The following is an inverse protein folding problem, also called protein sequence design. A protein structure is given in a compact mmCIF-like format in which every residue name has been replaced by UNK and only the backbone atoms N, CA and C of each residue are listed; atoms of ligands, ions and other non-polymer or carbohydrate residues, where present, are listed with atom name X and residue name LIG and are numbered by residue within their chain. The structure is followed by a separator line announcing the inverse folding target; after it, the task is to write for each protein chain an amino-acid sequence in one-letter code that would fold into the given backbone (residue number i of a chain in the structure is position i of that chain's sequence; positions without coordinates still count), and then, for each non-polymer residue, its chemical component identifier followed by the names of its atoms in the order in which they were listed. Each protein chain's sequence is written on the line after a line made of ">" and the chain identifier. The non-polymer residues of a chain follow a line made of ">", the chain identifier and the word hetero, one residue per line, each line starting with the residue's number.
data_IF_060013760823
#
_entry.id   IF_060013760823
#
_cell.length_a   1.000
_cell.length_b   1.000
_cell.length_c   1.000
_cell.angle_alpha   90.00
_cell.angle_beta   90.00
_cell.angle_gamma   90.00
#
_symmetry.space_group_name_H-M   'P 1'
#
loop_
_entity.id
_entity.type
_entity.pdbx_description
1 polymer ?
#
# COMPACT_ATOMS: atom_id res chain seq x y z
N UNK A 1 -10.40 12.08 -20.79
CA UNK A 1 -11.59 10.76 -21.27
C UNK A 1 -11.62 9.68 -20.74
N UNK A 2 -10.52 9.44 -19.77
CA UNK A 2 -10.30 8.43 -19.41
C UNK A 2 -11.30 7.72 -18.37
N UNK A 3 -12.45 8.53 -17.55
CA UNK A 3 -13.38 8.05 -17.12
C UNK A 3 -14.63 7.13 -18.12
N UNK A 4 -14.63 7.63 -19.75
CA UNK A 4 -16.01 7.26 -20.34
C UNK A 4 -14.96 5.95 -20.84
N UNK A 5 -13.68 5.51 -20.70
CA UNK A 5 -13.13 4.54 -21.62
C UNK A 5 -13.10 3.02 -20.57
N UNK A 6 -13.13 4.17 -19.27
CA UNK A 6 -12.96 2.94 -18.28
C UNK A 6 -14.87 2.38 -18.29
N UNK A 7 -15.26 3.21 -18.53
CA UNK A 7 -16.74 2.68 -18.22
C UNK A 7 -17.73 2.16 -18.74
N UNK A 8 -16.93 2.29 -20.37
CA UNK A 8 -16.92 1.49 -21.09
C UNK A 8 -16.47 0.21 -21.74
N UNK A 9 -15.26 0.33 -21.23
CA UNK A 9 -14.40 -1.20 -21.03
C UNK A 9 -14.84 -1.99 -19.54
N UNK A 10 -15.39 -1.58 -18.51
CA UNK A 10 -15.99 -2.38 -17.21
C UNK A 10 -17.51 -2.38 -17.15
N UNK A 11 -17.94 -1.93 -18.10
CA UNK A 11 -19.74 -2.16 -17.94
C UNK A 11 -20.26 -3.73 -17.96
N UNK A 12 -19.99 -4.28 -18.90
CA UNK A 12 -19.97 -5.99 -18.78
C UNK A 12 -19.32 -7.16 -18.25
N UNK A 13 -18.41 -6.18 -17.35
CA UNK A 13 -17.03 -7.23 -16.24
C UNK A 13 -18.34 -7.04 -15.13
N UNK A 14 -18.31 -8.70 -14.78
CA UNK A 14 -19.01 -9.09 -13.40
C UNK A 14 -18.12 -8.89 -12.32
N UNK A 15 -18.68 -8.18 -11.10
CA UNK A 15 -17.54 -8.60 -10.00
C UNK A 15 -16.31 -7.02 -10.38
N UNK A 16 -16.41 -5.88 -11.45
CA UNK A 16 -15.85 -4.98 -11.46
C UNK A 16 -17.02 -3.64 -10.92
N UNK A 17 -16.45 -3.00 -10.16
CA UNK A 17 -17.11 -1.50 -9.58
C UNK A 17 -15.98 -0.44 -10.20
N UNK A 18 -15.93 0.27 -10.62
CA UNK A 18 -15.47 1.91 -10.99
C UNK A 18 -15.77 2.92 -9.83
N UNK A 19 -14.94 3.43 -9.25
CA UNK A 19 -15.16 4.58 -7.86
C UNK A 19 -14.42 5.93 -8.87
N UNK A 20 -14.93 6.95 -8.76
CA UNK A 20 -14.55 7.99 -9.78
C UNK A 20 -14.46 9.01 -8.20
N UNK A 21 -13.26 9.60 -8.38
CA UNK A 21 -13.11 10.92 -7.45
C UNK A 21 -12.65 12.34 -8.18
N UNK A 22 -13.54 12.93 -7.64
CA UNK A 22 -14.03 14.14 -8.32
C UNK A 22 -12.49 15.21 -8.33
N UNK A 23 -12.29 15.02 -7.15
CA UNK A 23 -10.48 15.72 -7.17
C UNK A 23 -9.43 14.77 -6.39
N UNK A 24 -8.52 14.64 -6.98
CA UNK A 24 -7.11 13.91 -6.38
C UNK A 24 -6.68 14.74 -5.33
N UNK A 25 -6.50 13.92 -3.91
CA UNK A 25 -6.69 14.42 -2.69
C UNK A 25 -5.41 13.67 -2.48
N UNK A 26 -4.68 12.71 -2.93
CA UNK A 26 -3.68 11.90 -2.60
C UNK A 26 -3.87 10.48 -3.02
N UNK A 27 -3.13 9.68 -3.09
CA UNK A 27 -2.67 8.36 -3.25
C UNK A 27 -3.37 7.85 -2.15
N UNK A 28 -3.34 7.93 -0.49
CA UNK A 28 -3.81 6.98 -0.05
C UNK A 28 -5.71 7.22 0.29
N UNK A 29 -5.75 8.63 -0.38
CA UNK A 29 -7.23 9.34 -0.28
C UNK A 29 -8.32 8.11 -1.35
N UNK A 30 -7.47 8.04 -2.76
CA UNK A 30 -8.20 7.29 -3.68
C UNK A 30 -7.92 5.75 -3.39
N UNK A 31 -6.80 5.34 -2.86
CA UNK A 31 -7.25 4.12 -2.20
C UNK A 31 -8.15 4.18 -1.10
N UNK A 32 -8.71 4.65 -0.38
CA UNK A 32 -9.41 4.59 0.70
C UNK A 32 -10.91 4.80 0.39
N UNK A 33 -11.04 5.39 -1.33
CA UNK A 33 -12.43 5.41 -1.51
C UNK A 33 -12.51 3.83 -2.00
N UNK A 34 -11.73 3.54 -2.76
CA UNK A 34 -11.91 1.94 -3.54
C UNK A 34 -12.03 0.76 -2.30
N UNK A 35 -11.55 1.13 -1.54
CA UNK A 35 -11.81 0.17 -0.18
C UNK A 35 -13.12 0.15 0.64
N UNK A 36 -13.63 1.78 0.69
CA UNK A 36 -14.45 1.87 1.60
C UNK A 36 -15.81 0.91 0.44
N UNK A 37 -15.71 1.07 -1.05
CA UNK A 37 -16.45 0.65 -2.15
C UNK A 37 -16.78 -1.06 -1.99
N UNK A 38 -15.69 -1.55 -1.52
CA UNK A 38 -15.34 -2.64 -1.24
C UNK A 38 -15.93 -4.13 -0.61
N UNK A 39 -16.62 -4.66 -1.01
CA UNK A 39 -17.74 -5.90 -0.09
C UNK A 39 -16.83 -7.27 -0.20
N UNK A 40 -15.93 -7.51 0.67
CA UNK A 40 -15.36 -8.83 0.48
C UNK A 40 -14.83 -8.91 1.82
N UNK A 41 -14.54 -10.61 2.21
CA UNK A 41 -13.48 -11.00 3.28
C UNK A 41 -12.68 -10.83 3.16
N UNK A 42 -11.33 -10.64 2.33
CA UNK A 42 -10.45 -9.88 1.50
C UNK A 42 -10.56 -8.66 1.29
N UNK A 43 -9.61 -8.05 1.57
CA UNK A 43 -9.35 -6.73 1.22
C UNK A 43 -8.12 -5.95 0.74
N UNK A 44 -7.68 -5.02 -0.46
CA UNK A 44 -6.23 -4.61 -0.64
C UNK A 44 -6.20 -3.85 -1.68
N UNK A 45 -4.99 -3.51 -2.17
CA UNK A 45 -4.59 -2.65 -3.20
C UNK A 45 -3.76 -2.87 -4.01
N UNK A 46 -3.62 -2.75 -5.07
CA UNK A 46 -2.16 -3.23 -5.82
C UNK A 46 -1.83 -2.22 -6.82
N UNK A 47 -0.86 -1.91 -7.82
CA UNK A 47 -0.46 -0.88 -8.69
C UNK A 47 -1.31 -0.98 -10.11
N UNK A 48 -2.33 -0.13 -10.81
CA UNK A 48 -2.28 -0.25 -11.37
C UNK A 48 -1.60 -0.05 -12.93
N UNK A 49 -0.36 0.33 -13.16
CA UNK A 49 0.66 0.93 -13.82
C UNK A 49 1.39 0.17 -14.57
N UNK A 50 1.19 -1.30 -14.13
CA UNK A 50 1.94 -2.63 -15.05
C UNK A 50 2.87 -2.71 -14.46
N UNK A 51 3.80 -2.19 -13.45
CA UNK A 51 4.71 -2.65 -12.82
C UNK A 51 4.93 -3.57 -12.03
N UNK A 52 3.51 -4.27 -11.46
CA UNK A 52 3.74 -5.65 -10.81
C UNK A 52 2.53 -6.75 -11.52
N UNK A 53 2.76 -8.05 -11.68
CA UNK A 53 1.70 -8.60 -12.74
C UNK A 53 0.54 -8.83 -11.32
N UNK A 54 -0.06 -8.88 -12.05
CA UNK A 54 -1.68 -8.96 -11.61
C UNK A 54 -2.02 -10.24 -10.92
N UNK A 55 -0.93 -11.62 -11.22
CA UNK A 55 -1.11 -12.70 -10.82
C UNK A 55 -0.46 -12.82 -9.00
N UNK A 56 0.32 -11.83 -9.00
CA UNK A 56 0.54 -11.46 -7.20
C UNK A 56 -0.42 -11.29 -6.67
N UNK A 57 -1.40 -11.03 -7.06
CA UNK A 57 -2.84 -10.79 -6.49
C UNK A 57 -3.36 -12.08 -5.82
N UNK A 58 -3.34 -13.00 -6.97
CA UNK A 58 -3.45 -14.19 -6.93
C UNK A 58 -3.35 -15.28 -5.89
N UNK A 59 -1.28 -14.98 -5.80
CA UNK A 59 -0.64 -15.80 -4.73
C UNK A 59 -0.95 -14.98 -3.58
N UNK A 60 -1.14 -13.65 -3.35
CA UNK A 60 -1.74 -13.41 -2.11
C UNK A 60 -2.52 -13.81 -1.56
N UNK A 61 -3.96 -14.21 -2.58
CA UNK A 61 -5.23 -14.37 -2.30
C UNK A 61 -4.92 -15.69 -1.56
N UNK A 62 -3.61 -16.59 -2.35
CA UNK A 62 -3.60 -18.51 -1.72
C UNK A 62 -3.13 -18.26 -0.54
N UNK A 63 -1.96 -17.47 -0.07
CA UNK A 63 -1.46 -17.16 1.18
C UNK A 63 -2.81 -17.34 2.19
N UNK A 64 -3.75 -16.25 1.98
CA UNK A 64 -4.63 -15.86 2.88
C UNK A 64 -5.69 -17.22 3.30
N UNK A 65 -5.81 -17.97 1.64
CA UNK A 65 -6.76 -19.13 2.07
C UNK A 65 -6.06 -20.31 2.85
N UNK A 66 -4.83 -20.30 2.75
CA UNK A 66 -3.83 -21.52 3.57
C UNK A 66 -3.51 -21.37 5.09
N UNK A 67 -4.14 -20.45 5.19
CA UNK A 67 -4.14 -19.61 6.78
C UNK A 67 -5.30 -19.00 7.47
N UNK A 68 -6.53 -19.95 7.54
CA UNK A 68 -7.99 -19.45 7.24
C UNK A 68 -8.54 -18.70 8.53
N UNK A 69 -7.18 -19.44 9.91
CA UNK A 69 -7.10 -19.39 11.76
C UNK A 69 -6.27 -18.09 12.07
N UNK A 70 -5.55 -17.39 10.96
CA UNK A 70 -4.76 -16.94 11.56
C UNK A 70 -5.14 -15.46 10.59
N UNK A 71 -4.85 -14.12 11.49
CA UNK A 71 -5.25 -12.82 10.46
C UNK A 71 -3.56 -12.08 9.90
N UNK A 72 -3.88 -12.35 9.22
CA UNK A 72 -2.54 -12.73 7.80
C UNK A 72 -2.58 -11.40 7.12
N UNK A 73 -1.66 -10.42 7.27
CA UNK A 73 -1.38 -9.26 6.35
C UNK A 73 -0.37 -9.86 4.88
N UNK A 74 -1.00 -9.38 4.18
CA UNK A 74 0.44 -9.94 2.87
C UNK A 74 0.72 -9.10 2.43
N UNK A 75 1.87 -8.53 2.32
CA UNK A 75 3.16 -7.83 1.45
C UNK A 75 3.83 -7.96 0.74
N UNK A 76 4.27 -7.90 -0.82
CA UNK A 76 4.94 -7.91 -1.76
C UNK A 76 6.11 -7.69 -1.11
N UNK A 77 7.08 -8.20 -1.69
CA UNK A 77 8.71 -7.88 -1.60
C UNK A 77 9.29 -8.29 -2.38
N UNK A 78 9.51 -6.50 -2.92
CA UNK A 78 10.11 -6.21 -4.40
C UNK A 78 11.80 -6.54 -4.72
N UNK A 79 11.79 -7.05 -6.29
CA UNK A 79 12.96 -7.20 -6.62
C UNK A 79 12.90 -6.75 -8.19
N UNK A 80 14.14 -6.59 -8.90
CA UNK A 80 13.93 -6.20 -10.36
C UNK A 80 14.45 -4.70 -10.00
N UNK A 81 14.67 -4.14 -9.01
CA UNK A 81 14.48 -2.19 -8.98
C UNK A 81 16.36 -2.13 -9.02
N UNK A 82 16.17 -0.78 -9.33
CA UNK A 82 17.56 -0.37 -9.37
C UNK A 82 18.00 -0.25 -8.05
N UNK A 83 19.70 -0.60 -7.55
CA UNK A 83 20.23 -0.48 -6.73
C UNK A 83 20.02 0.50 -5.68
N UNK A 84 19.95 1.86 -6.18
CA UNK A 84 19.97 3.24 -5.77
C UNK A 84 18.21 3.35 -4.48
N UNK A 85 17.71 2.64 -5.63
CA UNK A 85 16.05 2.17 -5.31
C UNK A 85 16.07 2.05 -3.98
N UNK A 86 16.47 0.70 -4.17
CA UNK A 86 16.77 -0.74 -2.82
C UNK A 86 17.52 -0.18 -1.73
N UNK A 87 18.32 0.50 -1.67
CA UNK A 87 19.00 1.20 -0.95
C UNK A 87 18.48 2.43 0.11
N UNK A 88 17.63 3.21 -0.67
CA UNK A 88 16.38 4.43 -0.50
C UNK A 88 15.49 3.06 0.82
N UNK A 89 15.09 2.25 0.01
CA UNK A 89 13.91 1.44 0.47
C UNK A 89 14.44 0.72 2.09
N UNK A 90 15.43 0.55 1.88
CA UNK A 90 16.48 -0.25 3.16
C UNK A 90 16.59 1.10 3.94
N UNK A 91 17.18 1.98 3.70
CA UNK A 91 17.52 2.97 4.80
C UNK A 91 16.10 3.45 5.68
N UNK A 92 15.26 3.96 4.90
CA UNK A 92 13.40 4.11 5.22
C UNK A 92 12.96 2.96 5.83
N UNK A 93 13.14 1.91 5.84
CA UNK A 93 13.05 0.63 6.57
C UNK A 93 13.34 0.46 8.06
N UNK A 94 14.70 0.69 7.83
CA UNK A 94 15.44 0.84 8.88
C UNK A 94 14.89 1.70 9.76
N UNK A 95 15.08 3.38 9.53
CA UNK A 95 14.40 4.67 10.01
C UNK A 95 12.85 3.96 10.46
N UNK A 96 12.33 3.38 10.38
CA UNK A 96 10.82 3.14 10.56
C UNK A 96 10.98 2.28 11.82
N UNK A 97 11.85 0.83 11.25
CA UNK A 97 11.25 0.13 12.11
C UNK A 97 12.27 0.66 13.32
N UNK A 98 13.37 1.53 13.48
CA UNK A 98 13.86 2.10 15.01
C UNK A 98 12.91 2.26 15.45
N UNK A 99 12.17 3.95 14.68
CA UNK A 99 11.30 4.25 15.16
C UNK A 99 10.01 3.95 15.44
N UNK A 100 9.40 2.79 15.37
CA UNK A 100 8.59 2.10 16.07
C UNK A 100 8.51 0.88 16.63
N UNK A 101 9.74 0.48 16.63
CA UNK A 101 10.41 -0.47 17.43
C UNK A 101 9.68 -2.06 17.14
N UNK A 102 9.90 -1.79 15.78
CA UNK A 102 9.04 -3.20 14.68
C UNK A 102 10.00 -3.34 14.02
N UNK A 103 9.62 -4.77 13.64
CA UNK A 103 10.69 -4.99 12.72
C UNK A 103 10.03 -5.01 11.18
N UNK A 104 9.80 -3.63 10.52
CA UNK A 104 9.33 -3.04 9.06
C UNK A 104 10.40 -3.03 7.55
N UNK A 105 9.96 -3.96 6.96
CA UNK A 105 10.22 -3.98 5.37
C UNK A 105 9.67 -3.18 4.25
N UNK A 106 10.07 -2.82 3.07
CA UNK A 106 9.76 -2.67 1.64
C UNK A 106 8.91 -2.21 2.23
N UNK A 107 8.10 -1.38 2.61
CA UNK A 107 6.87 -1.03 3.29
C UNK A 107 6.08 -0.47 2.28
N UNK A 108 6.12 -0.07 0.99
CA UNK A 108 5.02 0.51 0.15
C UNK A 108 5.61 -0.18 -0.96
N UNK A 109 5.87 -1.75 -0.54
CA UNK A 109 5.20 -2.98 -1.87
C UNK A 109 4.26 -3.36 -1.80
N UNK A 110 3.70 -4.00 -3.07
CA UNK A 110 2.51 -4.37 -3.05
C UNK A 110 2.60 -5.51 -4.26
N UNK A 111 1.46 -6.35 -4.23
CA UNK A 111 0.30 -5.82 -3.48
C UNK A 111 0.43 -5.88 -1.91
N UNK A 112 -0.65 -5.14 -1.43
CA UNK A 112 -1.47 -5.44 0.08
C UNK A 112 -2.25 -5.68 0.79
N UNK A 113 -2.73 -6.96 0.66
CA UNK A 113 -4.42 -7.91 0.98
C UNK A 113 -4.30 -7.86 2.63
N UNK A 114 -5.36 -7.81 2.94
CA UNK A 114 -5.73 -8.07 4.61
C UNK A 114 -6.91 -8.94 5.03
N UNK A 115 -7.43 -9.35 6.01
CA UNK A 115 -8.75 -9.40 6.29
C UNK A 115 -10.03 -7.44 6.29
N UNK A 116 -10.52 -7.17 5.94
CA UNK A 116 -11.69 -6.70 5.61
C UNK A 116 -12.27 -6.14 7.15
N UNK A 117 -11.83 -7.03 8.13
CA UNK A 117 -12.47 -6.79 9.90
C UNK A 117 -11.47 -5.42 9.99
N UNK A 118 -9.67 -5.32 9.21
CA UNK A 118 -8.91 -4.54 9.53
C UNK A 118 -9.21 -3.27 8.97
N UNK A 119 -9.92 -2.78 8.43
CA UNK A 119 -10.53 -1.45 7.62
C UNK A 119 -11.63 -0.57 9.00
N UNK A 120 -11.90 -1.39 9.97
CA UNK A 120 -12.24 -1.07 11.16
C UNK A 120 -11.59 0.16 12.13
N UNK A 121 -10.12 -0.20 11.90
CA UNK A 121 -8.93 0.55 12.32
C UNK A 121 -8.36 1.81 11.39
N UNK A 122 -8.97 2.15 9.78
CA UNK A 122 -8.44 2.98 8.95
C UNK A 122 -9.23 3.93 9.41
N UNK A 123 -9.84 4.58 10.54
CA UNK A 123 -10.22 5.75 10.74
C UNK A 123 -10.21 6.77 10.57
N UNK A 124 -8.50 7.15 11.08
CA UNK A 124 -7.51 8.41 11.07
C UNK A 124 -6.58 8.05 9.68
N UNK A 125 -6.70 6.58 8.64
CA UNK A 125 -5.84 6.65 7.62
C UNK A 125 -5.30 7.71 6.88
N UNK A 126 -4.14 8.26 6.49
CA UNK A 126 -3.71 9.37 5.62
C UNK A 126 -4.04 9.14 4.29
N UNK A 127 -4.47 10.21 3.59
CA UNK A 127 -4.32 10.18 2.36
C UNK A 127 -3.64 10.38 1.82
N UNK A 128 -2.35 10.44 2.02
CA UNK A 128 -0.90 9.92 0.81
C UNK A 128 -0.29 8.64 1.00
N UNK A 129 1.02 8.89 0.59
CA UNK A 129 1.55 7.34 0.09
C UNK A 129 2.22 7.03 1.77
N UNK A 130 1.94 7.84 3.09
CA UNK A 130 1.77 6.96 4.66
C UNK A 130 1.07 6.29 4.68
N UNK A 131 -0.20 5.74 3.58
CA UNK A 131 -1.12 4.63 3.87
C UNK A 131 -0.19 3.52 3.80
N UNK A 132 0.68 3.13 3.63
CA UNK A 132 1.28 1.71 3.36
C UNK A 132 1.91 1.81 4.58
N UNK A 133 2.34 2.58 4.91
CA UNK A 133 3.37 2.75 6.79
C UNK A 133 2.03 2.31 7.55
N UNK A 134 1.05 2.86 7.28
CA UNK A 134 -0.19 3.65 8.46
C UNK A 134 -0.88 1.81 8.59
N UNK A 135 -1.07 1.50 7.44
CA UNK A 135 -1.92 -0.16 6.95
C UNK A 135 -1.20 -1.01 8.19
N UNK A 136 0.29 -0.90 7.83
CA UNK A 136 1.62 -1.97 7.57
C UNK A 136 1.57 -2.18 9.65
N UNK A 137 1.74 -0.74 10.27
CA UNK A 137 1.83 -0.62 12.04
C UNK A 137 0.79 -1.30 12.22
N UNK A 138 -0.57 -1.09 11.90
CA UNK A 138 -1.83 -1.28 12.54
C UNK A 138 -2.09 -2.37 12.61
N UNK A 139 -1.80 -3.55 11.20
CA UNK A 139 -1.50 -5.04 10.99
C UNK A 139 -0.79 -5.55 12.45
N UNK A 140 0.30 -4.79 12.54
CA UNK A 140 1.24 -5.20 13.42
C UNK A 140 0.87 -5.03 14.88
N UNK A 141 0.21 -4.03 14.92
CA UNK A 141 0.16 -3.92 16.40
C UNK A 141 -1.28 -4.41 16.93
N UNK A 142 -2.42 -4.95 15.77
CA UNK A 142 -3.16 -6.08 15.95
C UNK A 142 -3.01 -7.53 15.76
N UNK A 143 -1.63 -7.73 16.01
CA UNK A 143 -1.20 -9.06 16.19
C UNK A 143 -1.01 -9.69 14.75
N UNK A 144 -0.98 -9.46 13.51
CA UNK A 144 -1.28 -9.81 12.34
C UNK A 144 0.35 -10.80 11.79
N UNK A 145 -0.06 -11.74 11.72
CA UNK A 145 1.16 -12.23 11.04
C UNK A 145 1.43 -11.89 9.71
N UNK A 146 2.75 -10.75 9.41
CA UNK A 146 2.97 -10.82 7.94
C UNK A 146 3.62 -11.27 7.17
N UNK A 147 2.73 -12.11 6.33
CA UNK A 147 3.25 -12.49 4.78
C UNK A 147 4.13 -11.84 3.84
N UNK A 148 4.96 -12.42 3.39
CA UNK A 148 5.34 -11.54 2.21
C UNK A 148 5.85 -12.86 1.17
N UNK A 149 5.28 -12.31 -0.54
CA UNK A 149 5.17 -13.00 -1.44
C UNK A 149 6.65 -12.16 -2.41
N UNK A 150 7.15 -13.21 -3.14
CA UNK A 150 7.89 -12.18 -4.13
C UNK A 150 7.54 -12.00 -5.48
N UNK A 151 7.49 -10.19 -5.42
CA UNK A 151 7.06 -9.42 -6.71
C UNK A 151 8.34 -8.94 -7.34
N UNK A 152 8.49 -9.46 -8.99
CA UNK A 152 8.87 -8.75 -9.92
C UNK A 152 8.81 -7.10 -10.41
N UNK A 153 9.50 -6.46 -9.68
CA UNK A 153 9.19 -4.27 -10.10
C UNK A 153 9.30 -4.34 -11.29
N UNK A 154 8.84 -4.47 -12.64
CA UNK A 154 9.00 -3.92 -13.83
C UNK A 154 9.08 -2.29 -14.01
N UNK A 155 10.13 -2.14 -15.24
CA UNK A 155 10.07 -0.86 -15.44
C UNK A 155 8.78 -0.22 -16.14
N UNK A 156 8.47 0.94 -15.67
CA UNK A 156 6.85 1.49 -16.03
C UNK A 156 7.25 1.82 -17.69
N UNK A 157 6.37 1.33 -18.34
CA UNK A 157 5.91 1.08 -19.92
C UNK A 157 5.67 2.59 -20.43
N UNK A 158 4.89 3.50 -19.12
CA UNK A 158 4.05 4.85 -19.64
C UNK A 158 3.93 5.68 -18.23
N UNK A 159 4.68 7.17 -18.40
CA UNK A 159 4.36 7.71 -17.36
C UNK A 159 5.76 7.86 -16.97
N UNK A 160 6.07 8.84 -15.92
CA UNK A 160 7.10 9.23 -15.31
C UNK A 160 6.92 9.16 -13.71
N UNK A 161 7.76 8.97 -12.64
CA UNK A 161 7.28 8.61 -11.36
C UNK A 161 7.16 10.10 -11.12
N UNK A 162 6.37 10.74 -10.44
CA UNK A 162 5.95 11.91 -9.80
C UNK A 162 7.38 12.22 -8.48
N UNK A 163 7.34 10.65 -7.64
CA UNK A 163 8.21 11.23 -6.26
C UNK A 163 9.67 11.12 -6.87
N UNK A 164 10.16 10.78 -8.17
CA UNK A 164 11.42 10.37 -8.78
C UNK A 164 11.82 11.47 -9.93
N UNK A 165 11.14 13.07 -10.27
CA UNK A 165 11.50 13.77 -11.34
C UNK A 165 12.59 14.60 -10.70
N UNK A 166 13.20 14.40 -9.73
CA UNK A 166 14.33 15.14 -9.31
C UNK A 166 14.42 14.86 -7.46
N UNK A 167 15.89 15.39 -7.06
CA UNK A 167 16.09 15.53 -6.23
C UNK A 167 15.57 15.87 -4.96
N UNK A 168 14.48 17.06 -5.38
CA UNK A 168 13.72 18.18 -4.41
C UNK A 168 12.87 17.20 -4.36
N UNK A 169 11.58 16.50 -5.35
CA UNK A 169 10.97 16.16 -4.89
C UNK A 169 10.99 14.70 -3.87
N UNK A 170 12.46 14.00 -4.20
CA UNK A 170 12.74 13.01 -3.25
C UNK A 170 12.71 13.58 -1.50
N UNK A 171 13.23 14.89 -1.31
CA UNK A 171 13.38 16.07 -0.22
C UNK A 171 12.11 15.74 0.07
N UNK A 172 10.97 16.48 -0.78
CA UNK A 172 9.56 16.58 -0.08
C UNK A 172 8.71 15.22 0.29
N UNK A 173 9.39 13.99 -0.42
CA UNK A 173 8.89 13.52 0.03
C UNK A 173 9.16 12.26 1.47
N UNK A 174 10.63 12.65 1.39
CA UNK A 174 11.32 12.15 3.03
C UNK A 174 10.63 12.88 3.79
N UNK A 175 10.57 14.31 3.46
CA UNK A 175 10.38 14.81 4.94
C UNK A 175 8.47 15.03 5.18
N UNK A 176 8.01 14.61 4.51
CA UNK A 176 6.34 14.32 4.54
C UNK A 176 6.84 12.74 5.27
N UNK A 177 7.11 11.84 4.83
CA UNK A 177 6.90 10.30 5.31
C UNK A 177 7.52 10.85 6.77
N UNK A 178 8.74 10.94 7.24
CA UNK A 178 9.34 11.77 8.40
C UNK A 178 8.19 12.30 9.65
N UNK A 179 7.51 13.65 8.95
CA UNK A 179 6.85 14.27 9.40
C UNK A 179 5.34 13.58 10.04
N UNK A 180 5.22 12.24 9.10
CA UNK A 180 4.00 11.56 9.50
C UNK A 180 4.38 10.91 10.20
N UNK A 181 5.57 9.97 9.86
CA UNK A 181 6.05 8.61 11.07
C UNK A 181 6.07 9.75 12.66
N UNK A 182 6.76 10.78 12.81
CA UNK A 182 6.65 11.57 14.42
C UNK A 182 5.24 11.40 14.50
N UNK A 183 4.25 12.10 13.50
CA UNK A 183 2.41 12.38 14.20
C UNK A 183 2.34 10.82 14.56
N UNK A 184 2.31 10.14 13.78
CA UNK A 184 2.05 8.60 14.01
C UNK A 184 2.62 8.23 15.82
N UNK A 185 3.77 8.37 15.83
CA UNK A 185 4.26 7.86 17.16
C UNK A 185 3.87 8.12 18.42
N UNK A 186 4.08 9.47 18.01
CA UNK A 186 2.80 10.47 18.95
C UNK A 186 1.53 10.09 19.39
N UNK A 187 0.66 9.64 18.36
CA UNK A 187 -0.61 9.61 18.41
C UNK A 187 -0.19 8.02 19.55
N UNK A 188 0.68 7.16 19.14
CA UNK A 188 0.53 5.47 19.57
C UNK A 188 0.84 5.55 20.95
N UNK A 189 1.70 6.48 21.48
CA UNK A 189 2.16 6.81 22.57
C UNK A 189 1.19 7.53 23.62
N UNK A 190 -0.09 8.06 22.77
CA UNK A 190 -0.90 8.48 23.61
C UNK A 190 -2.38 7.69 24.11
N UNK A 191 -2.21 6.92 23.22
CA UNK A 191 -2.95 5.33 23.93
C UNK A 191 -2.43 4.53 24.32
N UNK A 192 -1.36 5.06 25.10
CA UNK A 192 -0.62 3.70 26.16
C UNK A 192 -0.48 4.78 27.57
#
# INVERSE_FOLDING_TARGET
>A
NSRKILEMQTQDLHGVNTVFVDKNLGYGFGIRQGLAAANSTYTGWTHADLQTDIGDVVAALEVLNAMPNVNVFVKGNRSGRPISDTLFTFGMSLFESLLFRTRLWDINAQPTIFSSTLLNDFVNAPDDFSLDLFAYLTAKNRGYSVQRIPVYFYKRVHGVSSWNVGWRSRIKFIKRTLNFSFELRNQVNADH
#
